data_IF_887374904556
#
_entry.id   IF_887374904556
#
_cell.length_a   1.000
_cell.length_b   1.000
_cell.length_c   1.000
_cell.angle_alpha   90.00
_cell.angle_beta   90.00
_cell.angle_gamma   90.00
#
_symmetry.space_group_name_H-M   'P 1'
#
loop_
_entity.id
_entity.type
_entity.pdbx_description
1 polymer ?
#
# COMPACT_ATOMS: atom_id res chain seq x y z
N UNK A 1 -32.75 58.06 -2.79
CA UNK A 1 -32.11 57.72 -4.16
C UNK A 1 -31.02 56.24 -4.14
N UNK A 2 -31.69 55.22 -3.77
CA UNK A 2 -30.99 53.83 -3.84
C UNK A 2 -29.97 53.54 -5.17
N UNK A 3 -28.73 53.06 -4.43
CA UNK A 3 -27.47 53.05 -5.52
C UNK A 3 -27.04 51.46 -5.23
N UNK A 4 -27.90 50.62 -6.49
CA UNK A 4 -28.05 49.05 -6.79
C UNK A 4 -26.37 49.32 -7.48
N UNK A 5 -25.39 48.39 -6.74
CA UNK A 5 -24.58 48.15 -7.25
C UNK A 5 -24.69 46.68 -7.66
N UNK A 6 -24.80 46.20 -8.80
CA UNK A 6 -24.65 44.69 -9.75
C UNK A 6 -23.28 44.19 -9.16
N UNK A 7 -23.11 43.48 -8.48
CA UNK A 7 -22.21 42.57 -8.57
C UNK A 7 -21.89 41.74 -9.56
N UNK A 8 -21.00 41.85 -10.49
CA UNK A 8 -20.10 40.77 -11.94
C UNK A 8 -19.54 39.64 -10.97
N UNK A 9 -20.39 38.62 -11.58
CA UNK A 9 -19.59 37.49 -11.57
C UNK A 9 -18.11 37.17 -11.78
N UNK A 10 -17.37 37.13 -10.51
CA UNK A 10 -15.57 37.42 -11.56
C UNK A 10 -15.61 35.64 -11.86
N UNK A 11 -15.83 35.63 -13.27
CA UNK A 11 -15.58 34.49 -13.91
C UNK A 11 -14.11 34.08 -13.86
N UNK A 12 -12.85 34.11 -13.17
CA UNK A 12 -11.90 33.38 -12.91
C UNK A 12 -12.15 32.05 -12.94
N UNK A 13 -12.07 30.96 -14.35
CA UNK A 13 -11.97 30.29 -14.32
C UNK A 13 -10.41 30.06 -13.34
N UNK A 14 -11.00 29.15 -11.81
CA UNK A 14 -9.66 29.00 -11.03
C UNK A 14 -8.24 27.66 -12.10
N UNK A 15 -7.13 28.17 -12.22
CA UNK A 15 -6.37 27.00 -12.46
C UNK A 15 -6.41 25.65 -12.15
N UNK A 16 -6.28 24.59 -12.70
CA UNK A 16 -6.55 23.49 -12.38
C UNK A 16 -5.25 23.58 -11.08
N UNK A 17 -5.41 22.99 -10.20
CA UNK A 17 -4.68 22.96 -9.17
C UNK A 17 -3.85 22.10 -9.98
N UNK A 18 -2.23 22.36 -9.86
CA UNK A 18 -1.29 21.54 -10.12
C UNK A 18 -0.57 20.80 -9.25
N UNK A 19 -0.98 19.68 -8.91
CA UNK A 19 -0.80 18.57 -7.99
C UNK A 19 0.78 18.25 -8.59
N UNK A 20 1.43 19.23 -7.92
CA UNK A 20 3.04 18.26 -7.84
C UNK A 20 3.32 17.45 -7.20
N UNK A 21 3.01 15.77 -7.92
CA UNK A 21 3.19 14.71 -8.08
C UNK A 21 4.90 14.52 -7.47
N UNK A 22 5.68 14.68 -6.53
CA UNK A 22 7.33 14.79 -6.41
C UNK A 22 8.00 14.23 -6.71
N UNK A 23 7.52 12.84 -7.05
CA UNK A 23 8.03 11.56 -7.19
C UNK A 23 7.27 10.16 -8.15
N UNK A 24 8.05 9.43 -8.67
CA UNK A 24 6.91 8.54 -9.53
C UNK A 24 7.28 7.37 -8.46
N UNK A 25 7.97 7.85 -7.39
CA UNK A 25 8.03 6.29 -6.23
C UNK A 25 7.03 6.01 -5.56
N UNK A 26 5.99 4.97 -5.38
CA UNK A 26 5.34 4.82 -4.55
C UNK A 26 5.35 3.66 -3.32
N UNK A 27 4.64 3.78 -2.31
CA UNK A 27 4.81 2.52 -1.55
C UNK A 27 3.29 2.22 -0.87
N UNK A 28 2.57 0.92 -1.08
CA UNK A 28 1.09 0.72 -1.11
C UNK A 28 1.45 -0.61 -0.02
N UNK A 29 1.02 0.37 1.48
CA UNK A 29 0.82 -0.77 2.40
C UNK A 29 -0.76 -1.39 2.33
N UNK A 30 -0.99 -2.40 2.22
CA UNK A 30 -1.93 -3.29 2.51
C UNK A 30 -2.33 -4.25 3.46
N UNK A 31 -3.47 -3.77 4.34
CA UNK A 31 -3.66 -4.63 5.68
C UNK A 31 -5.19 -4.53 5.66
N UNK A 32 -5.16 -6.07 6.58
CA UNK A 32 -6.67 -6.48 6.48
C UNK A 32 -6.91 -6.79 8.21
N UNK A 33 -7.98 -6.57 8.56
CA UNK A 33 -8.35 -6.90 9.89
C UNK A 33 -9.13 -7.23 10.42
N UNK A 34 -9.12 -8.64 10.70
CA UNK A 34 -10.13 -10.02 10.60
C UNK A 34 -10.17 -9.97 12.19
N UNK A 35 -11.40 -10.05 13.03
CA UNK A 35 -11.58 -10.13 14.34
C UNK A 35 -10.89 -11.07 15.51
N UNK A 36 -10.36 -12.55 13.78
CA UNK A 36 -9.96 -13.39 14.69
C UNK A 36 -8.86 -13.17 14.23
N UNK A 37 -7.69 -13.59 15.14
CA UNK A 37 -6.01 -13.77 14.56
C UNK A 37 -5.39 -14.63 13.76
N UNK A 38 -6.77 -15.76 13.16
CA UNK A 38 -6.48 -16.16 12.17
C UNK A 38 -7.16 -15.42 10.67
N UNK A 39 -6.14 -15.08 9.74
CA UNK A 39 -6.92 -13.82 9.26
C UNK A 39 -6.72 -12.32 8.86
N UNK A 40 -5.60 -12.23 9.91
CA UNK A 40 -5.09 -10.90 9.30
C UNK A 40 -3.97 -10.89 9.10
N UNK A 41 -3.33 -10.04 8.01
CA UNK A 41 -2.37 -9.86 6.91
C UNK A 41 -2.25 -8.62 6.73
N UNK A 42 -0.56 -8.49 6.12
CA UNK A 42 -0.20 -7.02 5.75
C UNK A 42 0.72 -7.45 4.95
N UNK A 43 0.93 -6.79 3.99
CA UNK A 43 1.58 -6.63 2.33
C UNK A 43 2.15 -5.39 2.04
N UNK A 44 2.95 -5.05 0.90
CA UNK A 44 3.10 -4.20 0.27
C UNK A 44 3.40 -4.05 -1.23
N UNK A 45 2.77 -3.07 -1.79
CA UNK A 45 3.24 -2.76 -3.32
C UNK A 45 3.49 -1.47 -3.48
N UNK A 46 5.22 -1.86 -4.32
CA UNK A 46 5.93 -1.07 -4.69
C UNK A 46 6.10 -0.85 -5.99
N UNK A 47 5.85 0.47 -6.50
CA UNK A 47 6.04 0.85 -7.86
C UNK A 47 6.96 1.98 -7.66
N UNK A 48 7.88 1.79 -9.08
CA UNK A 48 9.09 2.81 -9.48
C UNK A 48 8.92 2.90 -10.92
N UNK A 49 9.89 3.37 -11.68
CA UNK A 49 10.09 3.84 -13.51
C UNK A 49 10.10 2.66 -13.82
N UNK A 50 10.86 1.58 -13.17
CA UNK A 50 11.05 0.58 -13.61
C UNK A 50 10.22 -1.03 -13.31
N UNK A 51 9.31 -0.99 -12.41
CA UNK A 51 8.02 -1.85 -13.05
C UNK A 51 7.10 -1.77 -10.70
N UNK A 52 6.86 -2.67 -11.05
CA UNK A 52 5.79 -3.31 -9.70
C UNK A 52 6.32 -4.24 -8.97
N UNK A 53 6.17 -4.27 -7.97
CA UNK A 53 6.27 -5.64 -7.04
C UNK A 53 5.55 -5.60 -6.19
N UNK A 54 4.92 -6.39 -6.09
CA UNK A 54 3.81 -7.06 -4.93
C UNK A 54 4.94 -8.13 -3.88
N UNK A 55 4.60 -7.80 -2.71
CA UNK A 55 5.39 -8.06 -1.77
C UNK A 55 4.56 -9.05 -1.04
N UNK A 56 4.13 -10.43 -0.84
CA UNK A 56 3.75 -10.67 0.36
C UNK A 56 4.56 -11.98 1.51
N UNK A 57 4.80 -11.35 2.23
CA UNK A 57 5.77 -11.71 3.43
C UNK A 57 5.41 -13.05 4.17
N UNK A 58 3.79 -13.45 4.12
CA UNK A 58 3.22 -14.56 4.56
C UNK A 58 3.87 -16.06 3.24
N UNK A 59 3.60 -15.42 2.20
CA UNK A 59 3.90 -16.39 0.87
C UNK A 59 2.23 -17.21 0.57
N UNK A 60 1.28 -16.51 1.22
CA UNK A 60 0.30 -17.29 1.05
C UNK A 60 -0.47 -17.15 -0.34
N UNK A 61 -0.50 -15.71 -0.90
CA UNK A 61 -0.62 -15.24 -1.84
C UNK A 61 -0.03 -16.00 -3.22
N UNK A 62 -0.90 -17.02 -3.90
CA UNK A 62 -0.01 -18.06 -5.05
C UNK A 62 -0.70 -16.87 -6.50
N UNK A 63 -0.21 -16.63 -7.85
CA UNK A 63 -0.45 -16.15 -8.93
C UNK A 63 0.12 -16.93 -10.51
N UNK A 64 -0.58 -17.62 -10.87
CA UNK A 64 -0.39 -18.59 -11.88
C UNK A 64 0.33 -17.75 -13.12
N UNK A 65 1.74 -18.44 -13.67
CA UNK A 65 2.85 -17.86 -14.44
C UNK A 65 3.53 -16.69 -13.69
N UNK A 66 3.53 -16.35 -12.24
CA UNK A 66 4.31 -15.28 -11.72
C UNK A 66 4.82 -17.00 -10.61
N UNK A 67 5.87 -17.73 -10.49
CA UNK A 67 6.69 -18.11 -9.61
C UNK A 67 6.58 -17.17 -8.24
N UNK A 68 6.41 -17.49 -7.31
CA UNK A 68 7.05 -16.71 -6.21
C UNK A 68 8.02 -16.60 -5.70
N UNK A 69 8.14 -15.59 -6.34
CA UNK A 69 9.69 -14.80 -6.53
C UNK A 69 10.51 -14.86 -5.05
N UNK A 70 11.80 -15.25 -5.49
CA UNK A 70 12.87 -15.37 -4.36
C UNK A 70 12.74 -14.34 -3.20
N UNK A 71 11.61 -15.03 -1.80
CA UNK A 71 11.44 -13.80 -1.14
C UNK A 71 10.37 -13.34 -1.04
N UNK A 72 9.16 -13.79 -1.62
CA UNK A 72 7.56 -13.32 -1.76
C UNK A 72 7.52 -12.43 -2.22
N UNK A 73 8.03 -11.62 -3.41
CA UNK A 73 8.34 -10.75 -4.27
C UNK A 73 7.77 -11.50 -5.23
N UNK A 74 6.12 -10.78 -6.00
CA UNK A 74 5.82 -10.76 -7.04
C UNK A 74 6.64 -9.74 -8.25
N UNK A 75 7.36 -9.19 -9.10
CA UNK A 75 8.00 -8.84 -9.99
C UNK A 75 6.90 -8.82 -11.34
N UNK A 76 6.14 -7.32 -11.48
CA UNK A 76 5.70 -7.19 -12.90
C UNK A 76 6.33 -6.30 -13.61
N UNK A 77 6.55 -6.43 -14.99
CA UNK A 77 7.18 -4.94 -15.72
C UNK A 77 6.13 -4.25 -15.95
N UNK A 78 6.87 -2.77 -16.00
CA UNK A 78 6.60 -1.82 -15.99
C UNK A 78 5.42 -1.32 -17.42
N UNK A 79 5.50 -2.18 -18.53
CA UNK A 79 4.43 -2.60 -19.87
C UNK A 79 3.55 -3.24 -20.01
N UNK A 80 3.23 -4.53 -18.82
CA UNK A 80 2.28 -5.27 -18.48
C UNK A 80 1.32 -4.85 -17.76
N UNK A 81 0.67 -3.86 -18.50
CA UNK A 81 -0.16 -3.35 -17.33
C UNK A 81 -1.43 -4.11 -17.01
N UNK A 82 -1.72 -5.28 -17.76
CA UNK A 82 -2.86 -6.03 -17.85
C UNK A 82 -2.75 -7.00 -16.37
N UNK A 83 -1.32 -7.90 -16.56
CA UNK A 83 -0.84 -8.53 -15.69
C UNK A 83 -1.14 -7.81 -14.00
N UNK A 84 -0.44 -6.61 -14.70
CA UNK A 84 0.16 -5.78 -12.90
C UNK A 84 -1.52 -5.15 -12.37
N UNK A 85 -2.69 -5.10 -12.88
CA UNK A 85 -3.79 -4.77 -12.59
C UNK A 85 -4.49 -6.56 -12.11
N UNK A 86 -4.45 -7.49 -12.68
CA UNK A 86 -4.84 -8.90 -12.43
C UNK A 86 -4.18 -9.48 -11.28
N UNK A 87 -3.03 -9.38 -11.46
CA UNK A 87 -1.92 -9.66 -9.90
C UNK A 87 -2.81 -8.53 -8.41
N UNK A 88 -2.54 -7.55 -8.69
CA UNK A 88 -3.21 -6.76 -7.51
C UNK A 88 -4.62 -7.09 -7.34
N UNK A 89 -5.60 -7.00 -8.58
CA UNK A 89 -6.85 -7.00 -8.20
C UNK A 89 -7.41 -9.05 -7.18
N UNK A 90 -6.51 -9.73 -7.96
CA UNK A 90 -6.47 -11.27 -7.34
C UNK A 90 -5.60 -11.30 -5.89
N UNK A 91 -4.78 -10.03 -5.78
CA UNK A 91 -4.45 -9.73 -4.39
C UNK A 91 -5.02 -9.55 -3.02
N UNK A 92 -6.04 -8.42 -3.72
CA UNK A 92 -7.12 -7.68 -2.91
C UNK A 92 -8.34 -8.91 -2.70
N UNK A 93 -8.67 -9.66 -3.59
CA UNK A 93 -9.62 -10.47 -3.42
C UNK A 93 -9.05 -11.86 -2.59
N UNK A 94 -7.50 -12.07 -2.56
CA UNK A 94 -7.60 -12.97 -1.57
C UNK A 94 -7.40 -12.46 -0.52
N UNK A 95 -7.13 -11.07 0.05
CA UNK A 95 -6.98 -10.25 1.25
C UNK A 95 -8.58 -10.12 1.94
N UNK A 96 -9.81 -10.00 0.92
CA UNK A 96 -10.76 -10.15 1.50
C UNK A 96 -11.47 -11.69 1.61
N UNK A 97 -10.75 -12.47 0.85
CA UNK A 97 -11.22 -13.88 1.53
C UNK A 97 -10.60 -14.17 2.95
N UNK A 98 -9.16 -13.51 3.63
CA UNK A 98 -8.93 -13.54 5.10
C UNK A 98 -9.77 -12.41 5.59
N UNK A 99 -10.56 -11.37 5.61
CA UNK A 99 -10.46 -10.17 6.00
C UNK A 99 -11.92 -9.59 5.65
N UNK A 100 -13.01 -9.33 6.56
CA UNK A 100 -14.54 -8.37 6.04
C UNK A 100 -13.58 -6.81 5.51
N UNK A 101 -12.38 -6.62 5.97
CA UNK A 101 -12.09 -5.11 5.37
C UNK A 101 -10.49 -4.94 5.10
N UNK A 102 -10.77 -4.44 4.39
CA UNK A 102 -8.46 -4.12 3.18
C UNK A 102 -8.59 -2.49 3.17
N UNK A 103 -7.71 -2.13 4.05
CA UNK A 103 -6.99 -0.82 4.06
C UNK A 103 -5.86 -0.62 3.37
N UNK A 104 -5.94 -0.10 2.47
CA UNK A 104 -4.73 0.40 1.66
C UNK A 104 -4.60 1.89 2.00
N UNK A 105 -2.69 2.20 2.71
CA UNK A 105 -2.38 3.34 2.35
C UNK A 105 -1.18 3.35 1.19
N UNK A 106 -1.24 4.92 1.14
CA UNK A 106 -0.73 5.03 -0.45
C UNK A 106 0.35 6.03 0.22
N UNK A 107 1.75 6.13 -0.06
CA UNK A 107 3.14 6.66 0.46
C UNK A 107 3.80 7.36 -1.41
N UNK A 108 3.76 8.70 -0.89
CA UNK A 108 5.19 8.99 -2.08
C UNK A 108 6.18 9.26 -1.56
N UNK A 109 7.45 8.73 -2.06
CA UNK A 109 8.76 8.25 -1.79
C UNK A 109 9.16 8.94 -2.22
N UNK A 110 10.69 9.37 -2.04
CA UNK A 110 11.81 9.88 -2.62
C UNK A 110 12.22 8.45 -3.11
N UNK A 111 13.68 8.09 -4.38
CA UNK A 111 14.45 7.40 -4.65
C UNK A 111 14.69 6.51 -3.54
N UNK A 112 15.75 7.39 -2.86
CA UNK A 112 16.69 6.55 -1.62
C UNK A 112 15.99 5.96 -0.42
N UNK A 113 14.58 6.61 -0.30
CA UNK A 113 13.80 5.59 0.58
C UNK A 113 13.21 4.72 0.04
N UNK A 114 12.72 4.53 -1.30
CA UNK A 114 12.23 3.40 -2.07
C UNK A 114 12.86 2.15 -2.06
N UNK A 115 14.43 2.69 -2.44
CA UNK A 115 15.51 1.81 -2.74
C UNK A 115 15.64 1.19 -1.04
N UNK A 116 15.94 1.84 -0.02
CA UNK A 116 16.31 1.57 1.35
C UNK A 116 15.13 0.32 1.97
N UNK A 117 13.83 0.71 1.67
CA UNK A 117 12.30 -0.34 2.03
C UNK A 117 12.77 -1.41 0.59
N UNK A 118 12.87 -1.42 -0.24
CA UNK A 118 13.29 -2.55 -1.01
C UNK A 118 14.48 -3.73 -0.83
N UNK A 119 15.07 -2.62 -0.46
CA UNK A 119 16.69 -3.36 -0.18
C UNK A 119 16.20 -3.97 1.19
N UNK A 120 15.68 -3.48 2.23
CA UNK A 120 15.37 -4.19 3.38
C UNK A 120 14.42 -5.88 3.22
N UNK A 121 13.17 -5.67 2.11
CA UNK A 121 12.57 -6.51 1.88
C UNK A 121 13.45 -7.57 1.32
N UNK A 122 14.37 -7.11 0.47
CA UNK A 122 15.66 -8.19 0.30
C UNK A 122 16.37 -9.10 1.16
N UNK A 123 16.75 -8.14 2.14
CA UNK A 123 17.44 -8.27 3.12
C UNK A 123 17.03 -9.03 3.86
N UNK A 124 15.77 -9.43 4.10
CA UNK A 124 14.76 -10.12 5.43
C UNK A 124 14.98 -11.95 5.02
N UNK A 125 15.93 -12.26 5.42
CA UNK A 125 16.00 -13.99 5.36
C UNK A 125 15.65 -14.47 6.20
N UNK A 126 14.83 -13.83 6.95
CA UNK A 126 13.36 -14.85 8.08
C UNK A 126 12.26 -14.43 7.60
N UNK A 127 11.78 -13.52 7.01
CA UNK A 127 10.46 -13.05 6.68
C UNK A 127 9.64 -14.31 5.79
N UNK A 128 8.71 -14.85 6.45
CA UNK A 128 8.29 -16.74 6.80
C UNK A 128 7.64 -16.96 7.79
N UNK A 129 6.98 -17.41 7.44
CA UNK A 129 5.82 -18.09 8.04
C UNK A 129 4.21 -17.48 8.86
N UNK A 130 3.25 -18.90 9.69
CA UNK A 130 2.65 -18.17 10.33
C UNK A 130 2.99 -16.85 11.15
N UNK A 131 2.01 -15.49 11.34
CA UNK A 131 1.87 -14.29 11.71
C UNK A 131 3.16 -13.52 11.92
N UNK A 132 4.18 -13.73 10.75
CA UNK A 132 5.26 -12.79 10.23
C UNK A 132 4.81 -11.59 9.52
N UNK A 133 3.85 -11.60 8.91
CA UNK A 133 3.13 -10.76 7.79
C UNK A 133 3.52 -9.29 7.99
N UNK A 134 3.04 -8.71 9.45
CA UNK A 134 2.59 -7.38 9.73
C UNK A 134 4.48 -6.96 10.49
N UNK A 135 4.96 -8.06 11.00
CA UNK A 135 6.32 -7.99 11.40
C UNK A 135 7.21 -7.20 10.32
N UNK A 136 7.27 -8.34 9.22
CA UNK A 136 8.18 -7.94 8.02
C UNK A 136 7.59 -6.58 7.55
N UNK A 137 6.56 -6.24 7.38
CA UNK A 137 5.95 -5.10 6.37
C UNK A 137 7.02 -3.62 7.47
N UNK A 138 6.45 -3.93 8.67
CA UNK A 138 6.68 -2.93 9.74
C UNK A 138 8.16 -2.85 9.22
N UNK A 139 9.31 -3.76 9.81
CA UNK A 139 10.50 -3.90 9.58
C UNK A 139 11.05 -3.34 8.31
N UNK A 140 10.32 -3.16 7.29
CA UNK A 140 10.70 -2.62 6.46
C UNK A 140 10.33 -1.30 5.81
N UNK A 141 9.96 -0.93 6.92
CA UNK A 141 9.94 0.99 6.35
C UNK A 141 10.16 1.24 7.72
N UNK A 142 9.92 1.24 8.36
CA UNK A 142 10.21 1.70 10.49
C UNK A 142 12.08 2.28 10.46
N UNK A 143 11.47 3.78 10.54
CA UNK A 143 12.56 4.72 10.92
C UNK A 143 12.68 5.36 9.49
N UNK A 144 12.08 5.06 8.15
CA UNK A 144 12.31 5.88 6.90
C UNK A 144 11.57 6.66 6.75
N UNK A 145 12.24 7.74 6.62
CA UNK A 145 11.11 8.95 5.39
C UNK A 145 9.96 9.25 6.30
N UNK A 146 9.12 9.05 6.06
CA UNK A 146 7.34 9.17 6.57
C UNK A 146 7.28 8.25 7.39
N UNK A 147 7.82 6.72 7.58
CA UNK A 147 7.44 5.42 8.75
C UNK A 147 8.34 6.39 9.28
N UNK A 148 9.02 7.25 10.18
CA UNK A 148 9.96 7.53 11.43
C UNK A 148 9.22 7.20 12.53
N UNK A 149 8.38 7.26 12.52
CA UNK A 149 6.91 7.23 13.97
C UNK A 149 6.63 5.37 13.67
N UNK A 150 6.64 4.84 12.26
CA UNK A 150 6.82 3.31 12.22
C UNK A 150 7.63 2.39 13.61
N UNK A 151 6.99 1.50 14.10
CA UNK A 151 7.48 0.77 15.37
C UNK A 151 8.09 -0.41 14.38
N UNK A 152 9.56 -1.19 14.72
CA UNK A 152 10.05 -2.06 14.79
C UNK A 152 9.22 -3.37 15.05
N UNK A 153 9.07 -4.65 14.29
CA UNK A 153 8.70 -5.71 15.11
C UNK A 153 7.16 -6.05 15.47
N UNK A 154 6.02 -5.15 14.55
CA UNK A 154 4.72 -5.12 14.78
C UNK A 154 4.46 -6.61 14.55
N UNK A 155 3.70 -6.92 15.49
CA UNK A 155 3.18 -8.01 15.42
C UNK A 155 1.64 -8.18 14.93
N UNK A 156 0.74 -7.24 15.32
CA UNK A 156 -0.97 -6.77 14.98
C UNK A 156 -0.92 -6.57 13.90
N UNK A 157 -1.74 -6.81 12.54
CA UNK A 157 -2.12 -5.64 11.55
C UNK A 157 -2.79 -4.31 12.10
N UNK A 158 -3.64 -4.85 13.17
CA UNK A 158 -4.30 -3.84 13.79
C UNK A 158 -3.22 -2.45 14.66
N UNK A 159 -2.04 -2.95 15.29
CA UNK A 159 -1.13 -2.19 15.48
C UNK A 159 -0.40 -1.42 14.53
N UNK A 160 -0.26 -1.83 13.56
CA UNK A 160 0.51 -1.37 12.47
C UNK A 160 -0.39 -0.27 11.96
N UNK A 161 -2.05 -0.67 11.41
CA UNK A 161 -2.77 0.07 11.13
C UNK A 161 -2.99 1.57 11.93
N UNK A 162 -3.03 1.53 13.28
CA UNK A 162 -3.15 2.69 14.30
C UNK A 162 -2.03 3.41 14.25
N UNK A 163 -0.82 2.90 13.81
CA UNK A 163 0.64 3.86 13.35
C UNK A 163 0.28 4.21 11.99
N UNK A 164 -0.24 3.70 10.98
CA UNK A 164 -0.18 4.07 9.47
C UNK A 164 -1.41 5.44 9.79
N UNK A 165 -2.77 5.11 10.58
CA UNK A 165 -3.74 6.10 10.69
C UNK A 165 -3.00 7.46 10.93
N UNK A 166 -1.91 7.60 12.24
CA UNK A 166 -1.16 8.77 12.18
C UNK A 166 -0.63 9.60 11.38
N UNK A 167 -0.15 9.15 10.22
CA UNK A 167 0.60 9.41 9.13
C UNK A 167 -0.22 9.31 7.57
N UNK A 168 -0.92 8.73 7.70
CA UNK A 168 -2.09 8.51 6.13
C UNK A 168 -3.13 7.88 6.60
N UNK A 169 -4.28 8.29 5.51
CA UNK A 169 -5.61 7.88 5.97
C UNK A 169 -5.47 6.98 4.72
N UNK A 170 -6.27 5.64 5.14
CA UNK A 170 -6.71 5.00 3.87
C UNK A 170 -7.41 5.25 3.04
N UNK A 171 -7.22 4.15 2.05
CA UNK A 171 -8.69 3.70 1.40
C UNK A 171 -8.83 2.51 2.15
N UNK A 172 -10.37 2.73 2.42
CA UNK A 172 -11.61 1.49 3.00
C UNK A 172 -11.69 0.36 1.87
N UNK A 173 -11.42 -0.91 1.41
CA UNK A 173 -12.13 -1.70 0.20
C UNK A 173 -13.00 -2.82 1.12
N UNK A 174 -14.65 -2.58 1.07
CA UNK A 174 -14.86 -3.21 1.83
C UNK A 174 -15.72 -4.64 1.08
N UNK A 175 -15.80 -5.94 1.41
CA UNK A 175 -16.19 -7.03 0.46
C UNK A 175 -17.78 -6.49 0.03
N UNK A 176 -18.16 -6.20 -1.46
CA UNK A 176 -19.18 -6.43 -1.97
C UNK A 176 -20.34 -7.73 -1.39
N UNK A 177 -21.00 -7.75 -0.48
CA UNK A 177 -21.98 -8.46 -0.34
C UNK A 177 -23.06 -9.11 -1.23
N UNK A 178 -23.12 -8.46 -2.12
CA UNK A 178 -23.87 -9.21 -3.20
C UNK A 178 -24.05 -10.23 -3.91
N UNK A 179 -24.27 -11.22 -3.47
CA UNK A 179 -24.15 -12.42 -3.69
C UNK A 179 -25.20 -13.39 -2.71
#
# INVERSE_FOLDING_TARGET
>A
MKISRTLRPDNREKEPVKILVKTRYRIYIILNNNFIITGTHAGMLLISPKGYELYDPNGNFHYEGIAEGTMRVFPVDITDHKTQKDIFKKYLDFQHVEGEDVYIYTFHVSKNEFDEVQKRIYDQVRCGGSFSCTKCVSNAVAGIGVFKSIDQDVFLPSSLKRQLDKISTPIRIARNTNE
#
